data_IF_647144314534
#
_entry.id   IF_647144314534
#
_cell.length_a   1.000
_cell.length_b   1.000
_cell.length_c   1.000
_cell.angle_alpha   90.00
_cell.angle_beta   90.00
_cell.angle_gamma   90.00
#
_symmetry.space_group_name_H-M   'P 1'
#
loop_
_entity.id
_entity.type
_entity.pdbx_description
1 polymer ?
#
# COMPACT_ATOMS: atom_id res chain seq x y z
N UNK A 1 -43.06 -21.54 -12.15
CA UNK A 1 -44.39 -22.41 -11.50
C UNK A 1 -43.50 -23.29 -11.14
N UNK A 2 -43.37 -24.09 -9.56
CA UNK A 2 -43.75 -25.19 -8.76
C UNK A 2 -42.67 -26.34 -9.79
N UNK A 3 -41.57 -26.67 -8.93
CA UNK A 3 -42.20 -27.81 -7.97
C UNK A 3 -40.51 -28.20 -6.90
N UNK A 4 -40.15 -27.86 -5.67
CA UNK A 4 -39.09 -28.81 -5.23
C UNK A 4 -39.51 -30.27 -4.55
N UNK A 5 -38.29 -30.54 -4.90
CA UNK A 5 -38.94 -32.23 -4.17
C UNK A 5 -38.19 -32.59 -2.86
N UNK A 6 -38.87 -32.20 -1.54
CA UNK A 6 -38.66 -32.48 -0.79
C UNK A 6 -38.49 -33.91 -0.37
N UNK A 7 -36.42 -34.21 0.40
CA UNK A 7 -36.76 -36.15 0.69
C UNK A 7 -36.56 -35.68 2.24
N UNK A 8 -37.37 -36.81 2.65
CA UNK A 8 -38.06 -36.47 4.65
C UNK A 8 -37.20 -37.09 5.08
N UNK A 9 -36.71 -36.54 6.70
CA UNK A 9 -36.79 -37.13 7.97
C UNK A 9 -36.07 -38.44 8.00
N UNK A 10 -35.54 -38.43 8.57
CA UNK A 10 -35.40 -39.88 9.75
C UNK A 10 -35.57 -38.84 11.46
N UNK A 11 -35.72 -39.05 12.39
CA UNK A 11 -35.97 -39.14 13.29
C UNK A 11 -35.02 -39.60 14.18
N UNK A 12 -34.19 -39.34 15.26
CA UNK A 12 -33.70 -40.10 16.63
C UNK A 12 -34.28 -38.72 17.31
N UNK A 13 -35.04 -39.71 18.25
CA UNK A 13 -35.46 -38.90 19.46
C UNK A 13 -34.21 -39.03 20.69
N UNK A 14 -33.85 -38.53 21.48
CA UNK A 14 -33.13 -38.48 22.36
C UNK A 14 -33.14 -37.37 23.99
N UNK A 15 -33.89 -38.11 25.07
CA UNK A 15 -34.14 -36.82 25.77
C UNK A 15 -32.73 -36.75 26.49
N UNK A 16 -31.95 -35.54 26.86
CA UNK A 16 -30.93 -34.68 27.85
C UNK A 16 -31.83 -33.64 28.33
N UNK A 17 -31.50 -34.18 29.82
CA UNK A 17 -32.12 -32.93 30.84
C UNK A 17 -31.66 -31.34 30.54
N UNK A 18 -32.33 -30.48 30.71
CA UNK A 18 -32.42 -28.97 31.34
C UNK A 18 -31.33 -28.64 32.13
N UNK A 19 -30.32 -28.26 31.59
CA UNK A 19 -28.80 -28.08 32.92
C UNK A 19 -28.98 -26.18 32.68
N UNK A 20 -29.43 -25.66 33.48
CA UNK A 20 -29.46 -24.20 33.35
C UNK A 20 -28.29 -23.37 33.35
N UNK A 21 -27.55 -23.26 32.33
CA UNK A 21 -25.96 -22.76 32.69
C UNK A 21 -25.96 -21.33 33.07
N UNK A 22 -25.37 -20.92 33.53
CA UNK A 22 -26.06 -19.94 34.26
C UNK A 22 -25.07 -18.61 33.74
N UNK A 23 -25.23 -17.56 33.16
CA UNK A 23 -25.31 -16.24 32.51
C UNK A 23 -24.09 -15.99 32.85
N UNK A 24 -22.70 -16.24 32.70
CA UNK A 24 -21.91 -15.68 32.54
C UNK A 24 -21.13 -14.60 32.08
N UNK A 25 -22.17 -13.37 32.26
CA UNK A 25 -21.65 -12.54 31.33
C UNK A 25 -19.76 -11.79 31.36
N UNK A 26 -19.17 -12.63 31.05
CA UNK A 26 -18.07 -11.93 30.59
C UNK A 26 -17.86 -10.84 29.93
N UNK A 27 -18.17 -9.69 30.33
CA UNK A 27 -17.86 -8.47 30.48
C UNK A 27 -16.56 -7.94 29.77
N UNK A 28 -16.24 -8.94 28.45
CA UNK A 28 -14.63 -8.52 28.16
C UNK A 28 -14.66 -6.77 27.72
N UNK A 29 -14.60 -6.43 28.59
CA UNK A 29 -13.88 -4.35 28.39
C UNK A 29 -12.65 -3.98 27.52
N UNK A 30 -13.24 -4.45 26.33
CA UNK A 30 -12.23 -4.06 25.20
C UNK A 30 -11.25 -2.91 25.44
N UNK A 31 -10.72 -2.97 25.89
CA UNK A 31 -9.75 -1.80 26.32
C UNK A 31 -9.05 -1.41 24.87
N UNK A 32 -10.33 -0.57 24.02
CA UNK A 32 -10.21 0.26 23.23
C UNK A 32 -8.81 1.35 23.10
N UNK A 33 -7.52 0.77 22.53
CA UNK A 33 -6.36 1.02 23.05
C UNK A 33 -6.58 2.28 21.51
N UNK A 34 -6.64 3.79 22.83
CA UNK A 34 -6.87 4.83 21.90
C UNK A 34 -5.73 5.32 21.13
N UNK A 35 -5.36 4.74 20.18
CA UNK A 35 -4.35 4.97 19.54
C UNK A 35 -4.20 6.95 19.03
N UNK A 36 -2.94 7.03 20.00
CA UNK A 36 -2.60 8.62 19.67
C UNK A 36 -2.36 9.06 18.72
N UNK A 37 -3.66 9.91 18.29
CA UNK A 37 -3.68 10.41 16.90
C UNK A 37 -2.22 10.91 16.53
N UNK A 38 -1.70 10.62 15.54
CA UNK A 38 -0.11 11.59 15.31
C UNK A 38 -0.42 13.25 15.07
N UNK A 39 0.42 13.68 15.77
CA UNK A 39 -0.07 15.37 15.82
C UNK A 39 0.40 16.14 14.07
N UNK A 40 -0.30 15.66 13.62
CA UNK A 40 -0.67 16.40 12.50
C UNK A 40 -0.78 17.92 11.99
N UNK A 41 -0.49 18.43 13.33
CA UNK A 41 -0.88 20.13 13.53
C UNK A 41 0.95 20.38 13.20
N UNK A 42 1.21 19.45 12.48
CA UNK A 42 2.95 19.93 12.05
C UNK A 42 3.39 19.26 10.98
N UNK A 43 2.39 18.95 10.15
CA UNK A 43 2.53 18.28 9.04
C UNK A 43 2.86 19.52 7.83
N UNK A 44 4.04 19.40 6.96
CA UNK A 44 3.84 20.11 5.68
C UNK A 44 3.87 19.17 4.22
N UNK A 45 3.16 20.16 3.15
CA UNK A 45 3.91 19.86 2.15
C UNK A 45 4.53 20.02 1.38
N UNK A 46 5.86 18.76 1.10
CA UNK A 46 6.58 19.43 0.00
C UNK A 46 6.08 19.13 -1.57
N UNK A 47 6.39 20.01 -2.32
CA UNK A 47 6.78 19.32 -4.06
C UNK A 47 7.74 19.16 -4.95
N UNK A 48 8.30 17.97 -4.84
CA UNK A 48 9.49 17.84 -5.94
C UNK A 48 9.73 18.53 -7.19
N UNK A 49 10.50 19.10 -8.00
CA UNK A 49 10.78 19.01 -9.18
C UNK A 49 9.89 18.45 -10.20
N UNK A 50 9.44 18.86 -11.22
CA UNK A 50 9.33 18.44 -12.28
C UNK A 50 10.08 17.68 -12.86
N UNK A 51 10.00 16.03 -12.74
CA UNK A 51 11.16 15.39 -14.13
C UNK A 51 11.35 15.71 -15.18
N UNK A 52 12.46 14.96 -15.71
CA UNK A 52 13.01 15.15 -17.32
C UNK A 52 12.16 13.66 -17.56
N UNK A 53 11.67 13.93 -19.22
CA UNK A 53 10.95 12.59 -19.63
C UNK A 53 11.66 11.64 -19.19
N UNK A 54 10.64 10.39 -18.77
CA UNK A 54 11.02 9.13 -18.33
C UNK A 54 12.11 9.46 -17.15
N UNK A 55 12.09 9.95 -17.06
CA UNK A 55 12.94 10.17 -14.95
C UNK A 55 11.81 10.61 -13.82
N UNK A 56 12.78 10.24 -12.59
CA UNK A 56 12.04 10.29 -11.87
C UNK A 56 12.14 11.66 -10.86
N UNK A 57 10.94 12.08 -10.05
CA UNK A 57 11.15 13.00 -9.25
C UNK A 57 10.98 12.23 -8.04
N UNK A 58 11.96 13.66 -6.99
CA UNK A 58 11.53 13.51 -5.74
C UNK A 58 11.04 14.52 -4.89
N UNK A 59 10.23 14.12 -3.60
CA UNK A 59 9.87 15.40 -3.08
C UNK A 59 10.25 15.33 -1.54
N UNK A 60 11.83 15.90 -1.18
CA UNK A 60 12.36 15.71 0.06
C UNK A 60 12.10 16.40 1.36
N UNK A 61 11.93 15.77 2.38
CA UNK A 61 11.57 16.39 3.43
C UNK A 61 12.58 17.67 3.92
N UNK A 62 12.45 18.99 4.85
CA UNK A 62 13.21 19.72 5.24
C UNK A 62 13.75 19.16 6.07
N UNK A 63 15.06 19.46 6.69
CA UNK A 63 15.60 19.15 7.75
C UNK A 63 14.62 19.04 9.53
N UNK A 64 15.23 18.02 9.58
CA UNK A 64 14.18 17.91 11.18
C UNK A 64 13.10 16.81 10.67
N UNK A 65 12.61 16.59 9.57
CA UNK A 65 10.90 16.14 9.24
C UNK A 65 11.87 14.59 8.50
N UNK A 66 10.60 14.34 8.28
CA UNK A 66 10.41 12.75 7.62
C UNK A 66 9.27 12.58 7.03
N UNK A 67 8.95 11.35 6.09
CA UNK A 67 7.67 11.43 4.87
C UNK A 67 6.88 11.05 6.37
N UNK A 68 5.23 11.08 6.08
CA UNK A 68 4.36 10.59 7.04
C UNK A 68 3.66 9.92 5.64
N UNK A 69 3.46 10.42 4.24
CA UNK A 69 2.77 9.83 3.11
C UNK A 69 3.31 10.77 1.68
N UNK A 70 2.77 10.43 0.67
CA UNK A 70 3.18 10.96 -0.36
C UNK A 70 1.87 10.68 -1.42
N UNK A 71 2.69 10.71 -2.52
CA UNK A 71 2.50 10.70 -3.84
C UNK A 71 2.58 11.57 -5.04
N UNK A 72 2.16 11.51 -6.37
CA UNK A 72 2.45 12.11 -7.46
C UNK A 72 1.21 13.04 -8.15
N UNK A 73 1.91 13.46 -9.44
CA UNK A 73 1.39 14.44 -10.37
C UNK A 73 1.80 14.01 -11.55
N UNK A 74 1.36 13.47 -12.77
CA UNK A 74 1.49 12.77 -13.86
C UNK A 74 1.48 14.47 -14.93
N UNK A 75 2.75 14.66 -14.96
CA UNK A 75 2.50 16.26 -15.74
C UNK A 75 2.50 16.49 -17.16
N UNK A 76 3.21 14.89 -17.87
CA UNK A 76 3.20 14.87 -18.98
C UNK A 76 3.12 13.15 -19.18
N UNK A 77 2.18 12.41 -19.85
CA UNK A 77 2.56 11.15 -20.05
C UNK A 77 2.54 10.96 -21.57
N UNK A 78 2.65 9.50 -22.32
CA UNK A 78 2.26 8.99 -23.48
C UNK A 78 0.83 8.60 -23.88
N UNK A 79 0.51 9.16 -25.09
CA UNK A 79 -1.19 8.99 -25.08
C UNK A 79 -1.20 7.88 -25.88
N UNK A 80 -2.43 7.51 -25.93
CA UNK A 80 -3.02 6.35 -27.34
C UNK A 80 -2.59 7.32 -28.64
N UNK A 81 -3.13 6.96 -29.98
CA UNK A 81 -3.62 7.46 -30.87
C UNK A 81 -4.69 8.12 -30.63
N UNK A 82 -6.14 7.96 -29.63
CA UNK A 82 -7.31 8.44 -29.70
C UNK A 82 -6.93 9.23 -28.25
N UNK A 83 -5.60 9.72 -27.75
CA UNK A 83 -5.48 10.21 -26.23
C UNK A 83 -5.52 10.30 -25.17
N UNK A 84 -6.33 8.67 -24.90
CA UNK A 84 -6.34 7.98 -23.83
C UNK A 84 -4.71 7.99 -23.37
N UNK A 85 -4.45 8.68 -22.19
CA UNK A 85 -3.19 7.81 -21.01
C UNK A 85 -2.61 6.44 -21.47
N UNK A 86 -1.48 6.37 -21.45
CA UNK A 86 -0.76 5.62 -22.18
C UNK A 86 0.87 5.43 -21.78
N UNK A 87 0.52 5.46 -20.19
CA UNK A 87 1.92 5.54 -19.64
C UNK A 87 2.01 4.66 -18.35
N UNK A 88 3.12 4.53 -17.69
CA UNK A 88 3.09 3.78 -16.91
C UNK A 88 3.82 4.42 -15.18
N UNK A 89 2.93 4.78 -14.10
CA UNK A 89 3.99 4.80 -13.33
C UNK A 89 4.44 3.56 -12.29
N UNK A 90 5.72 3.75 -13.01
CA UNK A 90 6.88 2.88 -12.24
C UNK A 90 7.60 2.93 -10.27
N UNK A 91 7.28 4.21 -9.85
CA UNK A 91 7.15 4.28 -8.80
C UNK A 91 6.29 5.57 -8.15
N UNK A 92 5.48 4.71 -6.90
CA UNK A 92 4.99 6.01 -5.99
C UNK A 92 5.49 4.96 -4.48
N UNK A 93 6.22 5.55 -3.55
CA UNK A 93 6.70 5.42 -2.79
C UNK A 93 7.51 6.21 -1.94
N UNK A 94 7.93 5.77 -0.29
CA UNK A 94 8.89 7.01 0.60
C UNK A 94 9.81 6.41 -0.27
N UNK A 95 11.21 7.47 0.32
CA UNK A 95 12.49 7.31 0.02
C UNK A 95 12.73 6.16 1.29
N UNK A 96 13.65 5.42 1.21
CA UNK A 96 14.04 4.51 1.89
C UNK A 96 14.58 5.18 3.06
N UNK A 97 15.59 6.54 2.96
CA UNK A 97 16.42 6.74 4.37
C UNK A 97 14.43 7.82 4.99
N UNK A 98 13.43 7.56 4.35
CA UNK A 98 12.48 8.49 4.68
C UNK A 98 12.29 9.86 4.39
N UNK A 99 13.34 10.65 4.13
CA UNK A 99 13.23 11.65 3.71
C UNK A 99 12.27 12.65 2.79
N UNK A 100 11.84 11.69 2.28
CA UNK A 100 10.78 12.05 1.27
C UNK A 100 10.13 11.09 0.68
N UNK A 101 9.24 11.47 -0.81
CA UNK A 101 8.64 10.38 -1.54
C UNK A 101 9.47 10.58 -2.71
N UNK A 102 9.82 9.82 -3.80
CA UNK A 102 9.88 9.18 -4.75
C UNK A 102 8.68 8.47 -5.42
N UNK A 103 8.62 9.39 -6.97
CA UNK A 103 7.75 8.97 -7.95
C UNK A 103 8.30 8.54 -9.43
N UNK A 104 8.47 8.17 -10.18
CA UNK A 104 8.49 7.80 -11.91
C UNK A 104 7.48 7.15 -12.59
N UNK A 105 7.77 7.87 -13.61
CA UNK A 105 6.73 7.66 -14.81
C UNK A 105 7.72 7.57 -15.80
N UNK A 106 7.22 5.70 -16.85
CA UNK A 106 8.06 5.45 -17.59
C UNK A 106 8.77 6.06 -19.28
N UNK A 107 7.99 7.20 -19.34
CA UNK A 107 8.15 7.59 -20.52
C UNK A 107 7.89 9.05 -20.20
N UNK A 108 6.68 9.74 -19.57
CA UNK A 108 5.81 11.04 -19.62
C UNK A 108 7.21 11.89 -18.48
N UNK A 109 6.87 12.75 -17.72
CA UNK A 109 7.26 13.51 -16.74
C UNK A 109 6.65 13.64 -15.27
N UNK A 110 6.78 13.49 -13.98
CA UNK A 110 6.19 13.29 -12.90
C UNK A 110 6.62 14.53 -11.91
N UNK A 111 5.82 14.36 -10.76
CA UNK A 111 5.90 15.12 -9.93
C UNK A 111 5.98 14.91 -8.58
N UNK A 112 6.49 13.83 -8.04
CA UNK A 112 6.50 13.87 -6.20
C UNK A 112 5.71 14.58 -5.67
N UNK A 113 5.08 14.49 -4.55
CA UNK A 113 4.96 15.33 -3.39
C UNK A 113 4.70 13.98 -2.32
N UNK A 114 5.44 15.10 -0.95
CA UNK A 114 5.40 14.56 -0.04
C UNK A 114 4.76 15.21 1.16
N UNK A 115 4.44 14.63 2.16
CA UNK A 115 3.70 15.18 3.45
C UNK A 115 4.77 14.74 4.39
N UNK A 116 5.10 15.74 5.40
CA UNK A 116 6.57 15.82 6.28
C UNK A 116 5.87 16.15 7.77
N UNK A 117 6.48 15.79 8.37
CA UNK A 117 6.21 15.68 10.06
C UNK A 117 7.25 15.56 10.41
N UNK A 118 7.49 16.40 11.82
CA UNK A 118 8.91 16.39 12.88
C UNK A 118 9.04 14.89 12.71
N UNK A 119 10.58 14.28 13.01
CA UNK A 119 10.83 12.72 12.60
C UNK A 119 10.62 12.09 13.70
N UNK A 120 10.81 12.51 15.12
CA UNK A 120 10.07 11.63 16.42
C UNK A 120 8.61 11.11 16.56
N UNK A 121 7.79 12.22 15.47
CA UNK A 121 6.46 11.37 15.19
C UNK A 121 5.68 10.26 13.48
N UNK A 122 7.30 10.90 13.00
CA UNK A 122 7.33 10.11 11.72
C UNK A 122 7.37 8.50 11.67
N UNK A 123 6.33 7.39 10.58
CA UNK A 123 6.47 6.55 10.33
C UNK A 123 8.25 5.77 10.32
N UNK A 124 8.66 4.98 10.47
CA UNK A 124 9.87 4.32 9.85
C UNK A 124 9.48 3.57 8.23
N UNK A 125 10.51 4.11 7.73
CA UNK A 125 10.57 3.50 6.28
C UNK A 125 10.63 1.49 6.47
N UNK A 126 10.20 0.62 6.38
CA UNK A 126 10.81 -0.93 5.77
C UNK A 126 10.80 -0.79 4.38
N UNK A 127 12.16 -1.25 3.84
CA UNK A 127 11.91 -1.90 2.58
C UNK A 127 12.12 -3.22 2.40
N UNK A 128 10.92 -4.01 1.28
CA UNK A 128 11.33 -5.37 1.08
C UNK A 128 12.20 -5.42 0.35
N UNK A 129 12.35 -7.02 -0.03
CA UNK A 129 13.67 -7.68 -0.93
C UNK A 129 12.83 -6.91 -2.46
N UNK A 130 13.45 -7.37 -3.23
CA UNK A 130 13.13 -7.36 -5.03
C UNK A 130 12.84 -8.36 -4.73
N UNK A 131 11.41 -8.43 -5.77
CA UNK A 131 10.59 -9.88 -6.38
C UNK A 131 11.35 -10.20 -7.16
N UNK A 132 10.71 -11.94 -7.28
CA UNK A 132 11.15 -12.27 -8.78
C UNK A 132 9.91 -12.14 -10.03
N UNK A 133 9.44 -11.96 -10.75
CA UNK A 133 8.88 -11.94 -11.68
C UNK A 133 7.41 -12.52 -11.15
N UNK A 134 6.16 -11.97 -11.32
CA UNK A 134 5.18 -12.81 -10.69
C UNK A 134 4.88 -12.99 -9.62
N UNK A 135 6.13 -12.37 -8.97
CA UNK A 135 5.55 -12.86 -7.04
C UNK A 135 5.78 -11.26 -6.62
N UNK A 136 5.32 -11.57 -4.99
CA UNK A 136 5.07 -10.43 -4.52
C UNK A 136 6.86 -9.86 -3.92
N UNK A 137 7.02 -8.78 -3.52
CA UNK A 137 7.91 -8.19 -2.63
C UNK A 137 7.26 -7.85 -1.08
N UNK A 138 7.30 -8.24 -0.36
CA UNK A 138 6.86 -7.75 1.18
C UNK A 138 7.92 -7.16 2.00
N UNK A 139 7.61 -5.59 2.15
CA UNK A 139 8.28 -4.83 2.90
C UNK A 139 7.45 -5.18 4.41
N UNK A 140 8.30 -6.17 5.37
CA UNK A 140 7.69 -6.16 6.49
C UNK A 140 8.32 -5.07 7.93
N UNK A 141 7.29 -4.87 8.10
CA UNK A 141 7.34 -3.78 9.70
C UNK A 141 8.54 -4.26 10.79
N UNK A 142 9.05 -3.40 11.39
CA UNK A 142 9.72 -4.03 12.45
C UNK A 142 8.31 -4.83 13.88
N UNK A 143 9.51 -5.51 14.64
CA UNK A 143 8.39 -6.20 15.70
C UNK A 143 8.18 -4.68 16.63
N UNK A 144 6.59 -5.03 16.74
CA UNK A 144 5.85 -4.30 17.77
C UNK A 144 5.24 -3.01 16.34
N UNK A 145 5.77 -3.38 15.69
CA UNK A 145 5.08 -2.16 14.79
C UNK A 145 3.66 -2.28 13.77
N UNK A 146 3.01 -1.45 13.27
CA UNK A 146 2.04 -1.72 12.33
C UNK A 146 2.15 -0.88 10.93
N UNK A 147 1.58 -1.44 9.91
CA UNK A 147 1.99 -0.80 8.67
C UNK A 147 0.59 0.36 8.61
N UNK A 148 0.96 1.48 8.11
CA UNK A 148 0.11 2.54 7.99
C UNK A 148 -0.05 3.34 6.66
N UNK A 149 0.88 3.04 5.92
CA UNK A 149 0.96 3.31 4.66
C UNK A 149 2.17 2.70 4.00
N UNK A 150 2.16 2.89 2.32
CA UNK A 150 3.58 2.15 1.56
C UNK A 150 3.46 2.47 0.37
N UNK A 151 4.27 1.66 -0.51
CA UNK A 151 4.14 1.82 -1.76
C UNK A 151 5.43 0.79 -2.58
N UNK A 152 5.65 1.21 -3.70
CA UNK A 152 5.95 0.47 -4.81
C UNK A 152 7.15 1.32 -5.37
N UNK A 153 8.38 0.28 -5.71
CA UNK A 153 9.03 0.63 -7.13
C UNK A 153 9.48 -0.63 -8.17
N UNK A 154 9.12 0.14 -9.23
CA UNK A 154 9.60 -1.27 -10.26
C UNK A 154 10.79 -1.22 -10.29
N UNK A 155 11.49 -2.32 -10.21
CA UNK A 155 13.10 -2.38 -10.55
C UNK A 155 13.03 -3.26 -12.12
N UNK A 156 12.24 -3.91 -12.44
CA UNK A 156 11.72 -4.32 -13.87
C UNK A 156 10.46 -3.95 -14.38
N UNK A 157 10.54 -3.79 -15.67
CA UNK A 157 9.37 -3.58 -16.52
C UNK A 157 9.09 -4.31 -17.89
N UNK A 158 8.41 -4.49 -18.30
CA UNK A 158 8.11 -4.80 -19.79
C UNK A 158 7.19 -3.40 -20.68
N UNK A 159 8.10 -3.44 -21.75
CA UNK A 159 7.01 -2.85 -22.57
C UNK A 159 7.20 -2.86 -23.89
N UNK A 160 6.31 -2.66 -25.18
CA UNK A 160 6.19 -3.68 -26.03
C UNK A 160 7.13 -2.17 -27.08
N UNK A 161 6.78 -2.87 -28.36
CA UNK A 161 7.63 -1.60 -29.72
C UNK A 161 7.37 -0.78 -29.74
N UNK A 162 6.14 0.00 -28.96
CA UNK A 162 5.32 1.55 -29.46
C UNK A 162 5.64 1.83 -28.22
N UNK A 163 6.42 1.74 -27.09
CA UNK A 163 6.98 2.84 -25.72
C UNK A 163 5.99 2.52 -24.90
N UNK A 164 4.76 1.17 -24.95
CA UNK A 164 3.56 1.12 -23.94
C UNK A 164 3.67 0.29 -22.87
N UNK A 165 3.72 0.55 -21.71
CA UNK A 165 3.67 -0.34 -20.61
C UNK A 165 2.92 -1.94 -20.67
N UNK A 166 3.38 -2.77 -20.65
CA UNK A 166 2.90 -4.37 -20.90
C UNK A 166 3.34 -4.75 -19.60
N UNK A 167 3.20 -3.26 -18.54
CA UNK A 167 3.44 -4.30 -16.97
C UNK A 167 2.93 -3.32 -16.31
N UNK A 168 1.82 -3.75 -15.71
CA UNK A 168 1.29 -2.99 -14.60
C UNK A 168 1.22 -3.12 -13.08
N UNK A 169 1.15 -2.35 -12.16
CA UNK A 169 1.15 -2.38 -10.80
C UNK A 169 0.12 -3.33 -9.71
N UNK A 170 -0.45 -4.66 -10.21
CA UNK A 170 -1.51 -5.58 -9.73
C UNK A 170 -1.70 -5.48 -8.75
N UNK A 171 -0.46 -5.08 -7.27
CA UNK A 171 -0.66 -5.21 -6.01
C UNK A 171 0.28 -4.04 -5.58
N UNK A 172 -0.51 -2.94 -4.73
CA UNK A 172 0.13 -2.16 -3.68
C UNK A 172 -0.94 -1.97 -2.83
N UNK A 173 -0.27 -2.87 -1.38
CA UNK A 173 -1.57 -2.55 -0.08
C UNK A 173 -0.24 -3.27 1.11
N UNK A 174 -1.30 -3.16 2.04
CA UNK A 174 -1.25 -3.30 3.19
C UNK A 174 -1.53 -4.95 3.36
N UNK A 175 -0.05 -5.90 3.73
CA UNK A 175 -0.36 -7.15 4.52
C UNK A 175 -1.56 -7.35 5.23
N UNK A 176 -2.07 -8.51 4.79
CA UNK A 176 -3.89 -8.72 5.67
C UNK A 176 -3.58 -8.72 7.21
N UNK A 177 -2.42 -9.20 7.44
CA UNK A 177 -1.62 -9.00 9.30
C UNK A 177 -1.40 -7.61 9.71
N UNK A 178 -1.50 -6.31 9.10
CA UNK A 178 -1.35 -5.16 9.30
C UNK A 178 0.34 -5.16 9.47
N UNK A 179 0.94 -6.00 9.06
CA UNK A 179 2.50 -5.75 9.82
C UNK A 179 3.34 -6.11 8.42
N UNK A 180 2.98 -5.31 7.27
CA UNK A 180 3.69 -4.57 6.30
C UNK A 180 3.10 -4.18 4.67
N UNK A 181 3.63 -4.00 3.85
CA UNK A 181 3.20 -3.29 2.81
C UNK A 181 3.49 -4.83 1.63
N UNK A 182 2.86 -4.83 0.89
CA UNK A 182 3.16 -5.88 -0.41
C UNK A 182 2.84 -5.26 -1.59
N UNK A 183 3.80 -4.99 -2.49
CA UNK A 183 3.61 -5.11 -4.45
C UNK A 183 4.21 -5.90 -4.91
N UNK A 184 3.26 -5.43 -6.03
CA UNK A 184 3.38 -6.70 -7.11
C UNK A 184 3.05 -6.08 -8.34
N UNK A 185 4.11 -6.44 -9.85
CA UNK A 185 4.28 -6.33 -11.02
C UNK A 185 3.53 -7.41 -11.85
N UNK A 186 2.29 -7.14 -12.82
CA UNK A 186 2.08 -8.19 -13.51
C UNK A 186 2.91 -9.60 -13.96
N UNK A 187 4.30 -8.49 -14.35
CA UNK A 187 5.43 -9.42 -14.94
C UNK A 187 7.10 -9.27 -14.87
N UNK A 188 6.97 -7.99 -14.57
CA UNK A 188 8.47 -7.28 -13.91
C UNK A 188 8.73 -7.40 -12.10
N UNK A 189 10.07 -7.00 -12.08
CA UNK A 189 9.96 -7.06 -10.46
C UNK A 189 9.84 -6.02 -9.55
N UNK A 190 9.75 -5.91 -8.59
CA UNK A 190 8.94 -4.77 -7.88
C UNK A 190 10.03 -5.01 -6.20
N UNK A 191 10.17 -3.96 -5.97
CA UNK A 191 9.87 -3.44 -4.53
C UNK A 191 9.54 -2.71 -3.51
N UNK A 192 8.95 -3.45 -2.54
CA UNK A 192 7.67 -2.70 -1.66
C UNK A 192 8.27 -2.17 -0.63
N UNK A 193 8.03 -0.64 -0.14
CA UNK A 193 8.10 -0.14 0.82
C UNK A 193 6.61 0.17 1.83
N UNK A 194 7.39 -0.47 3.25
CA UNK A 194 6.13 0.16 3.99
C UNK A 194 6.69 1.48 5.09
N UNK A 195 5.24 2.17 5.72
CA UNK A 195 5.36 2.69 6.42
C UNK A 195 5.13 2.39 7.91
N UNK A 196 6.22 2.31 8.92
CA UNK A 196 5.58 1.56 9.90
C UNK A 196 5.63 2.07 11.22
N UNK A 197 4.56 2.39 12.06
CA UNK A 197 4.18 3.31 13.35
C UNK A 197 4.02 2.15 14.67
#
# INVERSE_FOLDING_TARGET
MRKHRLAACVAAAGLVGASAVAVGALSTTSAQATAKAAPVSRAQTVVGPTSESGGPSEARCPEGMRVLNGGYNAVSFSQSNGGEPYDGIQANAPLADGKGWFADLMTGRVQARAVCVPQAEAPQVAVGPTSGEHVDSDARCPDGTSVIGGGYYAQSWYKNGWGESQDEVTASAPIWDGKGWYARLFAGTVQARALCS
#
